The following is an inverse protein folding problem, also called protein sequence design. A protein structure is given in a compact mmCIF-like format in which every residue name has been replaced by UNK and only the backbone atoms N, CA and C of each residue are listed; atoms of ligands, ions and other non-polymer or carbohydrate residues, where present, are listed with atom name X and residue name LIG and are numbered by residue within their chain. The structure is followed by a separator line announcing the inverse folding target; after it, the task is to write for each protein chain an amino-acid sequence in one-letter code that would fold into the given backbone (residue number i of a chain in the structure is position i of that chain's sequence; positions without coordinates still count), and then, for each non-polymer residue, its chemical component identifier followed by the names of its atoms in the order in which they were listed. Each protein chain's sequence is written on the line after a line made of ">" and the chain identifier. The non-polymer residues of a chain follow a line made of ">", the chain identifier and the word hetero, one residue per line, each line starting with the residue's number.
data_IF_822951190658
#
_entry.id   IF_822951190658
#
_cell.length_a   1.000
_cell.length_b   1.000
_cell.length_c   1.000
_cell.angle_alpha   90.00
_cell.angle_beta   90.00
_cell.angle_gamma   90.00
#
_symmetry.space_group_name_H-M   'P 1'
#
loop_
_entity.id
_entity.type
_entity.pdbx_description
1 polymer ?
#
# COMPACT_ATOMS: atom_id res chain seq x y z
N UNK A 1 -8.20 -23.76 9.70
CA UNK A 1 -8.21 -24.90 8.70
C UNK A 1 -9.69 -24.59 7.76
N UNK A 2 -10.44 -25.35 8.12
CA UNK A 2 -12.07 -25.67 7.87
C UNK A 2 -12.59 -24.25 7.30
N UNK A 3 -12.90 -23.20 8.35
CA UNK A 3 -13.27 -22.21 7.52
C UNK A 3 -12.91 -21.05 6.33
N UNK A 4 -11.53 -21.40 6.37
CA UNK A 4 -11.09 -20.78 5.24
C UNK A 4 -11.04 -21.41 3.67
N UNK A 5 -10.82 -22.84 3.86
CA UNK A 5 -11.24 -23.96 2.87
C UNK A 5 -12.74 -23.65 2.32
N UNK A 6 -13.63 -23.38 3.30
CA UNK A 6 -15.11 -23.25 2.81
C UNK A 6 -15.65 -21.94 2.50
N UNK A 7 -14.67 -21.19 2.59
CA UNK A 7 -14.52 -19.52 2.15
C UNK A 7 -14.12 -19.52 0.65
N UNK A 8 -12.87 -20.37 0.10
CA UNK A 8 -12.08 -20.15 -1.02
C UNK A 8 -12.75 -21.43 -1.84
N UNK A 9 -13.74 -22.22 -0.99
CA UNK A 9 -14.10 -23.40 -1.98
C UNK A 9 -15.46 -23.05 -3.08
N UNK A 10 -15.28 -23.22 -4.64
CA UNK A 10 -16.17 -23.15 -5.12
C UNK A 10 -16.44 -21.72 -5.81
N UNK A 11 -15.31 -20.85 -5.18
CA UNK A 11 -15.05 -19.92 -5.74
C UNK A 11 -14.31 -19.38 -6.98
N UNK A 12 -15.42 -18.78 -7.94
CA UNK A 12 -14.55 -18.02 -9.20
C UNK A 12 -13.81 -17.25 -8.85
N UNK A 13 -12.53 -17.39 -9.72
CA UNK A 13 -11.67 -15.97 -9.64
C UNK A 13 -10.56 -15.57 -10.45
N UNK A 14 -11.14 -14.59 -11.30
CA UNK A 14 -10.80 -14.12 -12.31
C UNK A 14 -9.37 -13.39 -11.66
N UNK A 15 -8.24 -13.57 -12.67
CA UNK A 15 -6.67 -12.70 -12.53
C UNK A 15 -6.65 -11.76 -13.37
N UNK A 16 -6.28 -10.35 -12.75
CA UNK A 16 -6.82 -9.45 -14.16
C UNK A 16 -5.01 -8.20 -13.66
N UNK A 17 -5.33 -7.37 -14.84
CA UNK A 17 -4.00 -6.62 -14.38
C UNK A 17 -3.92 -5.71 -13.89
N UNK A 18 -3.42 -5.58 -13.07
CA UNK A 18 -3.63 -4.06 -11.95
C UNK A 18 -4.42 -2.78 -12.25
N UNK A 19 -4.48 -2.17 -13.43
CA UNK A 19 -4.33 -1.63 -14.36
C UNK A 19 -5.68 -1.91 -14.63
N UNK A 20 -6.14 -2.65 -14.94
CA UNK A 20 -7.98 -2.98 -15.26
C UNK A 20 -8.63 -2.35 -13.81
N UNK A 21 -7.91 -2.90 -12.97
CA UNK A 21 -9.22 -2.75 -11.89
C UNK A 21 -9.01 -1.84 -10.77
N UNK A 22 -7.49 -0.52 -10.97
CA UNK A 22 -7.09 0.71 -9.92
C UNK A 22 -6.14 1.49 -10.91
N UNK A 23 -6.77 2.17 -10.97
CA UNK A 23 -5.46 3.76 -11.34
C UNK A 23 -4.51 3.59 -10.78
N UNK A 24 -3.49 4.58 -10.85
CA UNK A 24 -2.53 4.81 -10.28
C UNK A 24 -1.70 6.15 -10.62
N UNK A 25 -1.56 6.67 -9.43
CA UNK A 25 -1.28 8.77 -9.41
C UNK A 25 0.21 8.48 -8.63
N UNK A 26 1.02 8.93 -9.79
CA UNK A 26 2.46 9.31 -9.34
C UNK A 26 2.11 10.98 -8.33
N UNK A 27 3.20 11.25 -7.41
CA UNK A 27 3.51 12.30 -6.62
C UNK A 27 4.08 13.24 -7.35
N UNK A 28 3.88 14.20 -7.14
CA UNK A 28 4.00 15.61 -7.35
C UNK A 28 5.59 16.13 -7.24
N UNK A 29 6.27 16.97 -7.73
CA UNK A 29 7.83 16.89 -7.82
C UNK A 29 8.20 18.44 -6.99
N UNK A 30 7.64 18.02 -5.83
CA UNK A 30 8.58 19.01 -4.70
C UNK A 30 10.02 19.25 -4.87
N UNK A 31 10.40 20.66 -4.47
CA UNK A 31 11.80 21.07 -4.80
C UNK A 31 12.11 21.23 -3.37
N UNK A 32 13.21 20.79 -2.64
CA UNK A 32 13.83 20.44 -1.95
C UNK A 32 13.91 22.01 -0.81
N UNK A 33 14.54 22.41 -1.80
CA UNK A 33 14.85 24.23 -1.33
C UNK A 33 13.81 24.99 -1.07
N UNK A 34 12.62 24.41 -1.31
CA UNK A 34 10.97 24.94 -0.64
C UNK A 34 10.49 24.29 0.19
N UNK A 35 11.15 23.38 1.14
CA UNK A 35 10.72 22.84 2.42
C UNK A 35 10.53 23.99 3.55
N UNK A 36 9.46 23.65 4.04
CA UNK A 36 9.34 24.03 5.27
C UNK A 36 9.24 23.49 6.48
N UNK A 37 9.54 24.40 7.78
CA UNK A 37 9.60 23.44 9.00
C UNK A 37 8.32 23.02 9.40
N UNK A 38 6.76 23.89 8.58
CA UNK A 38 5.53 23.81 9.19
C UNK A 38 4.68 24.00 7.35
N UNK A 39 3.85 23.96 7.57
CA UNK A 39 2.74 24.13 6.74
C UNK A 39 1.72 22.46 5.99
N UNK A 40 1.80 22.14 4.58
CA UNK A 40 1.18 21.00 4.19
C UNK A 40 2.36 20.14 4.27
N UNK A 41 1.89 18.46 4.39
CA UNK A 41 2.71 17.86 4.96
C UNK A 41 2.75 17.05 3.81
N UNK A 42 4.40 16.97 3.25
CA UNK A 42 4.63 16.30 2.04
C UNK A 42 4.97 14.36 2.44
N UNK A 43 4.52 13.91 2.21
CA UNK A 43 5.13 11.99 2.07
C UNK A 43 5.95 11.65 1.29
N UNK A 44 6.99 11.31 2.02
CA UNK A 44 7.88 11.02 0.47
C UNK A 44 8.62 9.41 1.32
N UNK A 45 9.11 8.42 0.65
CA UNK A 45 9.57 7.31 0.41
C UNK A 45 10.32 6.79 1.61
N UNK A 46 11.08 7.70 2.67
CA UNK A 46 11.28 7.61 3.84
C UNK A 46 10.27 7.59 5.17
N UNK A 47 9.05 8.12 4.33
CA UNK A 47 7.68 8.18 5.78
C UNK A 47 7.00 6.59 5.42
N UNK A 48 7.36 5.63 4.22
CA UNK A 48 6.89 4.78 4.17
C UNK A 48 7.53 3.69 5.36
N UNK A 49 7.17 3.51 6.38
CA UNK A 49 7.38 2.82 7.87
C UNK A 49 6.79 1.27 7.37
N UNK A 50 7.75 0.16 7.46
CA UNK A 50 6.70 -1.05 7.96
C UNK A 50 5.36 -1.47 6.83
N UNK A 51 4.49 -1.42 7.30
CA UNK A 51 2.82 -1.04 6.93
C UNK A 51 2.51 0.35 7.02
N UNK A 52 3.10 0.89 6.98
CA UNK A 52 2.31 2.32 7.52
C UNK A 52 2.83 3.34 7.23
N UNK A 53 2.39 4.58 7.23
CA UNK A 53 2.55 6.00 7.46
C UNK A 53 3.32 6.62 8.21
N UNK A 54 4.34 7.00 8.49
CA UNK A 54 5.25 7.86 9.67
C UNK A 54 4.82 9.40 9.17
N UNK A 55 3.94 9.94 10.36
CA UNK A 55 4.24 11.41 10.06
C UNK A 55 5.12 12.17 11.17
N UNK A 56 6.20 11.13 11.28
CA UNK A 56 7.59 11.82 11.68
C UNK A 56 8.69 11.97 10.61
N UNK A 57 9.42 13.28 11.01
CA UNK A 57 10.35 14.06 10.17
C UNK A 57 9.36 14.37 8.55
N UNK A 58 8.01 14.46 8.77
CA UNK A 58 7.43 15.46 7.04
C UNK A 58 8.33 16.29 6.72
N UNK A 59 8.46 16.65 5.69
CA UNK A 59 8.82 18.33 4.95
C UNK A 59 7.40 18.59 4.75
N UNK A 60 7.31 20.03 4.87
CA UNK A 60 5.93 20.47 5.07
C UNK A 60 6.69 22.04 3.49
N UNK A 61 5.28 22.21 2.62
CA UNK A 61 5.32 23.35 2.07
C UNK A 61 4.34 24.58 2.07
N UNK A 62 4.34 25.46 1.29
CA UNK A 62 3.21 26.53 1.20
C UNK A 62 2.75 26.20 -0.39
N UNK A 63 1.28 25.83 -0.92
CA UNK A 63 1.23 26.11 -2.09
C UNK A 63 1.60 27.23 -3.00
N UNK A 64 1.87 28.63 -1.83
CA UNK A 64 1.84 29.32 -2.84
C UNK A 64 3.58 30.33 -3.26
N UNK A 65 4.23 29.04 -3.01
CA UNK A 65 5.65 28.76 -3.31
C UNK A 65 5.86 28.04 -4.77
N UNK A 66 4.59 27.33 -5.49
CA UNK A 66 4.43 26.80 -7.05
C UNK A 66 3.52 27.31 -7.52
N UNK A 67 3.85 28.70 -8.25
CA UNK A 67 3.20 29.43 -9.08
C UNK A 67 2.83 28.76 -10.73
N UNK A 68 4.15 27.83 -11.03
CA UNK A 68 3.22 26.70 -11.68
C UNK A 68 3.36 25.11 -11.43
N UNK A 69 2.36 24.46 -11.79
CA UNK A 69 1.95 23.37 -11.40
C UNK A 69 0.12 22.91 -10.60
N UNK A 70 -0.16 22.43 -9.63
CA UNK A 70 -1.26 22.23 -9.26
C UNK A 70 -0.65 21.15 -7.80
N UNK A 71 0.16 21.60 -6.95
CA UNK A 71 0.41 20.63 -5.56
C UNK A 71 -0.46 19.69 -5.00
N UNK A 72 -1.40 20.83 -4.81
CA UNK A 72 -3.03 20.50 -4.03
C UNK A 72 -3.73 19.24 -4.51
N UNK A 73 -3.43 19.33 -6.33
CA UNK A 73 -4.20 17.79 -6.76
C UNK A 73 -3.33 16.48 -6.03
N UNK A 74 -2.55 16.71 -5.43
CA UNK A 74 -1.57 15.80 -5.38
C UNK A 74 -1.67 15.06 -3.61
N UNK A 75 -3.03 14.78 -3.17
CA UNK A 75 -3.47 14.89 -1.90
C UNK A 75 -3.59 13.80 -1.54
N UNK A 76 -3.23 13.04 -0.34
CA UNK A 76 -3.97 11.95 0.12
C UNK A 76 -4.78 12.07 1.56
N UNK A 77 -5.39 11.44 1.42
CA UNK A 77 -6.56 11.03 2.66
C UNK A 77 -6.72 9.67 3.44
N UNK A 78 -6.45 9.66 4.84
CA UNK A 78 -7.37 8.05 5.59
C UNK A 78 -7.79 7.40 4.30
N UNK A 79 -7.04 6.40 4.11
CA UNK A 79 -7.72 5.18 3.70
C UNK A 79 -6.89 4.52 2.39
N UNK A 80 -5.63 6.10 1.48
CA UNK A 80 -4.96 5.51 0.61
C UNK A 80 -3.87 4.81 0.62
N UNK A 81 -3.52 3.96 -0.06
CA UNK A 81 -2.50 2.84 -0.20
C UNK A 81 -1.77 3.73 -0.77
N UNK A 82 -0.46 3.82 -0.20
CA UNK A 82 0.75 4.49 -1.13
C UNK A 82 2.30 3.03 -1.06
N UNK A 83 2.74 3.54 -2.36
CA UNK A 83 4.22 2.68 -2.52
C UNK A 83 5.96 3.64 -2.76
N UNK A 84 6.37 3.48 -2.46
CA UNK A 84 7.56 4.03 -2.89
C UNK A 84 8.67 3.36 -4.05
N UNK A 85 8.68 4.34 -4.70
CA UNK A 85 9.08 4.03 -5.79
C UNK A 85 10.04 3.66 -6.71
N UNK A 86 11.39 4.56 -5.60
CA UNK A 86 12.97 4.65 -5.59
C UNK A 86 13.33 4.35 -4.18
N UNK A 87 14.62 4.08 -4.57
CA UNK A 87 15.69 3.88 -3.45
C UNK A 87 15.29 2.68 -2.68
N UNK A 88 16.36 2.63 -1.06
CA UNK A 88 16.39 1.67 -0.63
C UNK A 88 14.86 1.28 -0.28
N UNK A 89 14.02 1.85 -0.07
CA UNK A 89 12.57 1.35 0.31
C UNK A 89 11.82 1.08 -1.29
N UNK A 90 12.75 1.25 -2.06
CA UNK A 90 11.52 0.99 -3.75
C UNK A 90 10.26 -0.48 -2.86
N UNK A 91 9.36 -0.36 -3.35
CA UNK A 91 8.33 -1.34 -3.28
C UNK A 91 7.57 -1.65 -2.04
N UNK A 92 8.30 -1.18 -0.98
CA UNK A 92 7.30 -0.74 0.16
C UNK A 92 6.06 -0.34 0.01
N UNK A 93 4.86 -1.05 0.63
CA UNK A 93 3.74 -0.56 0.70
C UNK A 93 3.04 0.25 2.23
N UNK A 94 2.72 1.44 2.00
CA UNK A 94 2.11 1.82 3.63
C UNK A 94 0.37 2.00 3.25
N UNK A 95 -0.33 2.33 4.65
CA UNK A 95 -1.34 2.51 4.19
C UNK A 95 -1.32 3.97 5.10
N UNK A 96 -2.31 4.82 4.76
CA UNK A 96 -2.28 6.04 5.37
C UNK A 96 -3.52 5.98 5.75
N UNK A 97 -3.22 6.14 7.61
CA UNK A 97 -4.14 5.97 8.45
C UNK A 97 -4.60 7.70 9.59
N UNK A 98 -4.18 8.44 8.55
CA UNK A 98 -4.29 9.87 9.50
C UNK A 98 -5.11 10.40 8.95
N UNK A 99 -5.91 11.32 9.90
CA UNK A 99 -7.05 12.17 9.78
C UNK A 99 -6.61 13.21 9.59
N UNK A 100 -5.45 13.97 8.73
CA UNK A 100 -5.34 15.06 8.17
C UNK A 100 -4.26 15.19 6.90
N UNK A 101 -4.52 15.84 5.75
CA UNK A 101 -4.13 15.64 4.97
C UNK A 101 -3.07 15.73 4.46
N UNK A 102 -2.42 15.37 3.62
CA UNK A 102 -0.64 15.22 3.35
C UNK A 102 -0.71 14.73 1.75
N UNK A 103 0.73 15.30 1.27
CA UNK A 103 0.69 15.24 -0.38
C UNK A 103 1.67 14.76 -0.35
N UNK A 104 1.57 14.12 -1.67
CA UNK A 104 2.44 12.49 -2.22
C UNK A 104 3.70 13.35 -3.02
N UNK A 105 5.05 13.11 -2.47
CA UNK A 105 6.10 13.11 -3.65
C UNK A 105 6.16 12.15 -4.39
N UNK A 106 7.11 13.12 -5.56
CA UNK A 106 7.22 12.19 -6.84
C UNK A 106 7.87 10.80 -6.65
N UNK A 107 8.48 10.63 -5.76
CA UNK A 107 9.09 9.20 -5.35
C UNK A 107 8.21 8.26 -4.77
N UNK A 108 6.69 8.60 -4.52
CA UNK A 108 5.74 7.86 -4.25
C UNK A 108 4.16 8.01 -4.95
N UNK A 109 3.67 6.44 -5.20
CA UNK A 109 3.21 6.64 -6.22
C UNK A 109 1.37 6.44 -4.72
N UNK A 110 0.18 6.50 -5.42
CA UNK A 110 -0.74 6.38 -5.06
C UNK A 110 -1.78 4.98 -5.84
N UNK A 111 -2.10 3.79 -5.02
CA UNK A 111 -3.11 3.49 -5.49
C UNK A 111 -4.52 3.69 -5.33
N UNK A 112 -5.52 3.97 -6.53
CA UNK A 112 -6.85 4.00 -6.50
C UNK A 112 -7.65 3.08 -7.13
N UNK A 113 -8.20 2.04 -6.34
CA UNK A 113 -9.04 0.71 -6.82
C UNK A 113 -10.27 1.32 -7.42
N UNK A 114 -10.88 0.85 -8.23
CA UNK A 114 -12.50 0.83 -8.58
C UNK A 114 -13.16 -0.25 -7.44
N UNK A 115 -13.67 0.49 -7.00
CA UNK A 115 -14.63 0.23 -5.76
C UNK A 115 -16.04 -1.25 -5.85
N UNK A 116 -16.09 -0.49 -7.35
CA UNK A 116 -17.37 -1.59 -7.78
C UNK A 116 -16.76 -3.16 -7.98
N UNK A 117 -15.45 -3.28 -7.86
CA UNK A 117 -14.91 -4.83 -8.59
C UNK A 117 -13.14 -5.05 -7.42
N UNK A 118 -13.07 -3.84 -6.48
CA UNK A 118 -11.81 -4.24 -6.08
C UNK A 118 -11.97 -3.33 -4.50
N UNK A 119 -11.88 -4.00 -3.48
CA UNK A 119 -12.18 -3.66 -2.21
C UNK A 119 -10.83 -3.14 -2.14
N UNK A 120 -10.48 -1.91 -1.24
CA UNK A 120 -9.24 -1.33 -1.01
C UNK A 120 -8.12 -2.03 0.22
N UNK A 121 -9.10 -1.88 1.07
CA UNK A 121 -8.51 -3.24 2.12
C UNK A 121 -7.99 -4.72 1.93
N UNK A 122 -9.17 -4.92 1.13
CA UNK A 122 -8.27 -6.51 0.00
C UNK A 122 -7.14 -5.92 -0.89
N UNK A 123 -6.82 -4.89 -1.51
CA UNK A 123 -5.97 -4.07 -2.39
C UNK A 123 -4.41 -4.05 -1.36
N UNK A 124 -5.01 -3.92 -0.55
CA UNK A 124 -3.96 -3.48 0.56
C UNK A 124 -3.26 -4.51 0.67
N UNK A 125 -3.82 -5.54 1.43
CA UNK A 125 -3.25 -6.86 2.13
C UNK A 125 -2.56 -7.50 0.94
N UNK A 126 -3.49 -7.56 -0.43
CA UNK A 126 -2.30 -8.10 -1.70
C UNK A 126 -1.16 -7.61 -1.76
N UNK A 127 -1.10 -6.54 -1.97
CA UNK A 127 0.00 -5.52 -2.45
C UNK A 127 1.38 -5.70 -1.23
N UNK A 128 1.23 -6.21 0.11
CA UNK A 128 2.08 -6.22 1.16
C UNK A 128 2.26 -7.94 0.59
N UNK A 129 1.87 -8.61 0.09
CA UNK A 129 2.78 -9.96 -0.47
C UNK A 129 2.98 -9.84 -1.60
N UNK A 130 3.27 -8.72 -2.02
CA UNK A 130 3.91 -8.57 -3.72
C UNK A 130 5.20 -7.51 -3.47
N UNK A 131 5.66 -7.41 -2.36
CA UNK A 131 6.70 -6.50 -1.86
C UNK A 131 8.40 -6.77 -2.91
N UNK A 132 8.38 -8.44 -2.53
CA UNK A 132 9.82 -8.78 -3.03
C UNK A 132 9.81 -8.56 -4.49
N UNK A 133 8.25 -8.85 -5.44
CA UNK A 133 7.70 -8.98 -6.71
C UNK A 133 8.48 -7.92 -7.00
N UNK A 134 7.36 -6.35 -6.49
CA UNK A 134 8.25 -4.82 -6.48
C UNK A 134 9.60 -4.88 -6.65
N UNK A 135 10.29 -4.89 -5.75
CA UNK A 135 11.57 -5.03 -5.78
C UNK A 135 12.54 -5.37 -6.99
N UNK A 136 11.99 -6.95 -7.36
CA UNK A 136 12.59 -7.48 -8.57
C UNK A 136 11.79 -6.33 -9.62
N UNK A 137 11.03 -6.08 -9.83
CA UNK A 137 10.51 -5.22 -11.05
C UNK A 137 11.36 -3.94 -11.19
N UNK A 138 12.09 -3.54 -9.66
CA UNK A 138 12.68 -1.90 -10.22
C UNK A 138 13.92 -2.38 -10.50
N UNK A 139 14.68 -3.18 -10.64
CA UNK A 139 15.99 -3.57 -10.85
C UNK A 139 15.92 -3.45 -12.20
N UNK A 140 17.33 -3.26 -13.06
CA UNK A 140 17.86 -2.64 -14.01
C UNK A 140 18.11 -1.79 -14.49
N UNK A 141 18.54 -0.57 -13.58
CA UNK A 141 19.04 -0.19 -13.73
C UNK A 141 20.69 0.36 -11.99
N UNK A 142 20.88 1.45 -12.18
CA UNK A 142 22.11 1.99 -11.50
C UNK A 142 21.50 1.75 -9.71
N UNK A 143 20.48 2.35 -9.68
CA UNK A 143 19.30 2.69 -8.48
C UNK A 143 17.79 1.89 -8.72
N UNK A 144 17.45 1.11 -7.98
CA UNK A 144 16.01 0.17 -7.82
C UNK A 144 15.19 1.67 -8.46
N UNK A 145 14.58 1.34 -8.98
CA UNK A 145 13.17 2.75 -9.74
C UNK A 145 12.46 2.00 -10.29
N UNK A 146 11.02 1.54 -9.61
CA UNK A 146 9.79 1.29 -9.96
C UNK A 146 8.94 2.02 -11.42
N UNK A 147 8.33 1.23 -12.47
CA UNK A 147 7.85 2.20 -13.45
C UNK A 147 6.51 1.79 -12.58
N UNK A 148 5.34 3.22 -12.75
CA UNK A 148 4.14 3.23 -12.74
C UNK A 148 3.74 2.31 -13.53
N UNK A 149 3.60 2.17 -15.18
CA UNK A 149 3.23 1.19 -16.41
C UNK A 149 3.68 -0.14 -15.98
N UNK A 150 4.80 -0.41 -15.70
CA UNK A 150 5.24 -1.89 -15.19
C UNK A 150 4.21 -2.32 -13.99
N UNK A 151 4.12 -1.94 -13.00
CA UNK A 151 3.08 -1.99 -11.80
C UNK A 151 1.94 -2.42 -12.63
N UNK A 152 1.08 -1.48 -13.49
CA UNK A 152 -0.01 -1.88 -13.67
C UNK A 152 -0.13 -2.91 -14.63
N UNK A 153 0.77 -3.16 -16.27
CA UNK A 153 0.73 -3.88 -16.98
C UNK A 153 1.07 -5.52 -16.06
N UNK A 154 1.89 -4.99 -15.25
CA UNK A 154 2.42 -6.53 -14.99
C UNK A 154 2.41 -7.39 -13.55
N UNK A 155 1.55 -6.39 -13.03
CA UNK A 155 1.09 -7.31 -11.31
C UNK A 155 -0.22 -7.37 -12.39
N UNK A 156 -0.49 -8.85 -11.78
CA UNK A 156 -2.05 -9.95 -11.37
C UNK A 156 -2.11 -9.62 -10.46
N UNK A 157 -3.94 -9.27 -10.04
CA UNK A 157 -4.72 -9.31 -8.68
C UNK A 157 -5.33 -10.39 -9.12
N UNK A 158 -5.99 -11.44 -8.32
CA UNK A 158 -6.94 -12.31 -8.06
C UNK A 158 -8.08 -11.29 -7.53
N UNK A 159 -9.68 -11.49 -8.52
CA UNK A 159 -10.52 -10.91 -8.02
C UNK A 159 -11.81 -11.70 -7.88
N UNK A 160 -11.81 -12.18 -6.81
CA UNK A 160 -12.80 -13.23 -6.35
C UNK A 160 -14.07 -12.08 -5.74
N UNK A 161 -15.69 -12.54 -6.14
CA UNK A 161 -16.50 -11.55 -5.33
C UNK A 161 -16.42 -10.70 -4.44
N UNK A 162 -17.19 -9.33 -4.24
CA UNK A 162 -16.56 -8.69 -3.21
C UNK A 162 -16.94 -8.70 -1.84
N UNK A 163 -17.47 -10.07 -1.69
CA UNK A 163 -18.37 -10.25 -0.19
C UNK A 163 -17.43 -11.11 0.20
N UNK A 164 -16.14 -11.87 -0.76
CA UNK A 164 -15.63 -12.90 -0.33
C UNK A 164 -14.53 -12.06 -0.15
N UNK A 165 -13.85 -10.70 -0.87
CA UNK A 165 -12.95 -9.91 -0.81
C UNK A 165 -12.99 -8.95 0.51
N UNK A 166 -14.29 -8.35 1.09
CA UNK A 166 -14.67 -7.93 2.68
C UNK A 166 -14.64 -9.03 3.94
N UNK A 167 -14.76 -10.56 3.40
CA UNK A 167 -14.12 -11.56 4.42
C UNK A 167 -12.57 -11.78 4.61
N UNK A 168 -12.18 -12.07 3.61
CA UNK A 168 -10.88 -11.84 3.80
C UNK A 168 -10.02 -11.08 4.83
N UNK A 169 -10.78 -9.36 4.02
CA UNK A 169 -10.54 -8.38 4.99
C UNK A 169 -10.33 -8.06 6.20
N UNK A 170 -11.47 -8.68 6.38
CA UNK A 170 -12.19 -9.05 7.95
C UNK A 170 -11.32 -9.90 9.00
N UNK A 171 -10.95 -10.91 8.50
CA UNK A 171 -9.96 -11.89 8.93
C UNK A 171 -8.79 -10.87 9.50
N UNK A 172 -8.38 -11.08 8.24
CA UNK A 172 -7.15 -9.98 8.41
C UNK A 172 -6.69 -8.93 9.31
N UNK A 173 -8.09 -8.36 9.27
CA UNK A 173 -7.73 -6.80 9.55
C UNK A 173 -8.03 -7.15 10.90
N UNK A 174 -8.47 -8.50 11.63
CA UNK A 174 -8.59 -8.94 12.85
C UNK A 174 -7.15 -9.19 13.47
N UNK A 175 -6.25 -10.15 12.89
CA UNK A 175 -5.24 -10.63 13.70
C UNK A 175 -4.47 -9.66 12.96
N UNK A 176 -4.30 -8.42 12.03
CA UNK A 176 -3.60 -7.11 12.34
C UNK A 176 -3.49 -6.64 13.66
N UNK A 177 -4.91 -6.00 14.22
CA UNK A 177 -5.16 -5.21 14.98
C UNK A 177 -4.55 -6.24 16.10
N UNK A 178 -5.41 -7.88 16.32
CA UNK A 178 -4.30 -8.63 17.50
C UNK A 178 -2.97 -8.16 17.44
N UNK A 179 -2.54 -8.17 16.40
CA UNK A 179 -0.76 -8.20 16.42
C UNK A 179 0.15 -6.60 16.67
N UNK A 180 -1.09 -5.52 16.52
CA UNK A 180 -0.33 -4.17 17.07
C UNK A 180 -0.39 -3.60 18.54
N UNK A 181 -2.35 -4.26 18.71
CA UNK A 181 -2.70 -3.87 20.25
C UNK A 181 -1.46 -4.42 21.16
N UNK A 182 -0.92 -5.60 21.11
CA UNK A 182 -0.03 -6.32 22.17
C UNK A 182 0.90 -5.87 22.27
N UNK A 183 1.74 -4.90 22.69
CA UNK A 183 2.91 -3.89 22.12
C UNK A 183 3.41 -4.11 23.29
N UNK A 184 3.27 -4.53 24.62
CA UNK A 184 4.72 -4.11 25.38
C UNK A 184 4.83 -5.55 26.94
N UNK A 185 4.22 -6.28 26.70
CA UNK A 185 4.18 -7.70 27.95
C UNK A 185 4.62 -8.95 26.96
N UNK A 186 4.66 -9.13 25.95
CA UNK A 186 4.74 -10.92 25.59
C UNK A 186 5.41 -10.82 23.98
N UNK A 187 6.56 -10.59 23.97
CA UNK A 187 7.66 -10.66 22.33
C UNK A 187 7.65 -11.85 21.68
N UNK A 188 7.33 -13.06 22.60
CA UNK A 188 7.54 -14.31 21.96
C UNK A 188 5.79 -14.43 21.41
N UNK A 189 4.67 -13.99 22.16
CA UNK A 189 3.48 -14.74 21.42
C UNK A 189 3.03 -13.45 20.27
N UNK A 190 3.62 -12.14 20.69
CA UNK A 190 3.92 -11.08 18.98
C UNK A 190 4.39 -11.83 17.83
N UNK A 191 5.58 -12.95 17.72
CA UNK A 191 6.38 -12.90 17.30
C UNK A 191 5.53 -13.97 16.86
N UNK A 192 4.36 -15.11 17.00
CA UNK A 192 3.79 -16.20 16.96
C UNK A 192 2.93 -15.66 15.89
N UNK A 193 1.91 -14.49 16.79
CA UNK A 193 1.06 -13.84 15.87
C UNK A 193 1.45 -13.77 14.33
N UNK A 194 2.41 -12.83 14.05
CA UNK A 194 3.37 -12.22 13.40
C UNK A 194 3.23 -13.32 12.08
N UNK A 195 3.83 -14.81 12.65
CA UNK A 195 3.92 -15.91 11.86
C UNK A 195 2.50 -16.41 11.41
N UNK A 196 1.66 -16.74 12.47
CA UNK A 196 0.39 -16.88 12.17
C UNK A 196 -0.43 -16.20 11.39
N UNK A 197 -0.11 -14.58 11.11
CA UNK A 197 -0.89 -13.60 10.06
C UNK A 197 -0.21 -13.79 9.08
N UNK A 198 0.94 -14.00 8.45
CA UNK A 198 1.32 -14.26 7.24
C UNK A 198 1.09 -15.68 6.54
N UNK A 199 1.04 -16.59 7.38
CA UNK A 199 0.91 -17.87 6.87
C UNK A 199 -0.47 -17.72 6.56
N UNK A 200 -1.81 -17.29 7.25
CA UNK A 200 -3.28 -17.08 6.76
C UNK A 200 -3.35 -16.09 5.63
N UNK A 201 -2.44 -15.12 5.74
CA UNK A 201 -2.56 -13.84 4.48
C UNK A 201 -2.25 -15.01 3.41
N UNK A 202 -1.11 -15.55 3.22
CA UNK A 202 -0.47 -16.48 2.35
C UNK A 202 -1.54 -17.61 1.49
N UNK A 203 -2.02 -18.13 2.56
CA UNK A 203 -3.22 -19.03 2.13
C UNK A 203 -4.55 -18.64 1.73
N UNK A 204 -5.06 -17.20 2.30
CA UNK A 204 -6.24 -16.05 1.89
C UNK A 204 -5.94 -16.15 0.45
N UNK A 205 -5.04 -15.46 0.06
CA UNK A 205 -4.35 -14.60 -1.12
C UNK A 205 -3.80 -15.55 -1.99
N UNK A 206 -3.30 -16.82 -1.92
CA UNK A 206 -3.37 -17.94 -2.99
C UNK A 206 -4.20 -18.48 -4.07
N UNK A 207 -4.92 -18.20 -5.06
CA UNK A 207 -5.49 -18.61 -5.90
C UNK A 207 -4.91 -18.90 -7.21
N UNK A 208 -5.15 -20.43 -7.43
CA UNK A 208 -5.18 -20.71 -8.81
C UNK A 208 -5.07 -19.62 -9.90
N UNK A 209 -3.98 -20.03 -10.75
CA UNK A 209 -3.60 -18.81 -11.76
C UNK A 209 -4.51 -19.89 -13.05
#
# INVERSE_FOLDING_TARGET
>A
MKYIEKLLQGVEVEWKKLGEVCQFKNGFAFKSSLFKESGLPIIRIGNIIGKSISMRDVAFFDPKDYKKGKPLSYFISKGDILIAMSGATTGKIGYYDNEELAYLNQRVGKFIPNPITLNNRFLYHFLLTQSDYFYRLSLGGAQPNLSSDDLMERVLIPIPPLHVQQEIVRILDKFHTLTTSISEGLPREIELRKQQYAYYRDQLLSFER
#
